data_IF_252477626984
#
_entry.id   IF_252477626984
#
_cell.length_a   1.000
_cell.length_b   1.000
_cell.length_c   1.000
_cell.angle_alpha   90.00
_cell.angle_beta   90.00
_cell.angle_gamma   90.00
#
_symmetry.space_group_name_H-M   'P 1'
#
loop_
_entity.id
_entity.type
_entity.pdbx_description
1 polymer ?
#
# COMPACT_ATOMS: atom_id res chain seq x y z
N UNK A 1 0.86 -57.97 50.09
CA UNK A 1 -1.04 -58.04 49.43
C UNK A 1 -1.78 -56.91 49.31
N UNK A 2 -1.65 -56.34 47.80
CA UNK A 2 -3.41 -55.98 47.53
C UNK A 2 -2.62 -55.28 45.77
N UNK A 3 -3.22 -56.30 44.75
CA UNK A 3 -3.14 -55.84 43.38
C UNK A 3 -3.66 -54.47 43.18
N UNK A 4 -2.65 -53.52 43.06
CA UNK A 4 -2.93 -52.66 41.89
C UNK A 4 -3.09 -52.55 40.33
N UNK A 5 -4.78 -52.36 39.93
CA UNK A 5 -4.86 -52.67 38.93
C UNK A 5 -4.61 -51.62 37.90
N UNK A 6 -4.16 -51.59 36.59
CA UNK A 6 -3.88 -51.01 35.80
C UNK A 6 -4.82 -50.51 34.77
N UNK A 7 -5.49 -49.67 35.12
CA UNK A 7 -6.25 -49.05 33.82
C UNK A 7 -5.26 -48.81 32.68
N UNK A 8 -5.92 -49.37 31.88
CA UNK A 8 -5.24 -48.92 30.26
C UNK A 8 -6.48 -47.85 30.05
N UNK A 9 -6.00 -46.56 29.79
CA UNK A 9 -6.22 -45.53 28.71
C UNK A 9 -6.83 -46.13 27.78
N UNK A 10 -7.66 -46.12 27.10
CA UNK A 10 -7.80 -46.11 25.63
C UNK A 10 -8.06 -45.07 25.20
N UNK A 11 -7.15 -44.27 24.12
CA UNK A 11 -7.08 -43.40 23.89
C UNK A 11 -8.27 -43.50 22.50
N UNK A 12 -9.49 -43.52 22.09
CA UNK A 12 -9.88 -43.10 21.05
C UNK A 12 -9.55 -41.81 20.54
N UNK A 13 -8.94 -41.99 19.98
CA UNK A 13 -8.48 -40.91 18.69
C UNK A 13 -9.53 -41.23 17.87
N UNK A 14 -10.54 -40.31 17.98
CA UNK A 14 -11.60 -39.81 16.95
C UNK A 14 -10.65 -39.34 15.65
N UNK A 15 -10.44 -39.55 14.72
CA UNK A 15 -10.30 -39.36 13.32
C UNK A 15 -11.78 -38.62 12.87
N UNK A 16 -11.66 -37.83 13.27
CA UNK A 16 -12.18 -36.80 12.90
C UNK A 16 -12.27 -36.60 10.97
N UNK A 17 -12.33 -37.47 10.33
CA UNK A 17 -12.30 -37.57 8.56
C UNK A 17 -13.53 -36.09 8.15
N UNK A 18 -12.88 -34.85 8.62
CA UNK A 18 -13.29 -33.76 7.79
C UNK A 18 -13.28 -34.44 6.35
N UNK A 19 -14.35 -34.60 5.96
CA UNK A 19 -14.92 -34.92 4.45
C UNK A 19 -14.53 -33.48 3.86
N UNK A 20 -12.78 -33.32 3.56
CA UNK A 20 -12.41 -32.21 2.62
C UNK A 20 -13.42 -33.10 1.18
N UNK A 21 -14.45 -32.24 1.11
CA UNK A 21 -15.49 -32.45 -0.55
C UNK A 21 -13.99 -32.64 -1.56
N UNK A 22 -13.79 -33.49 -1.87
CA UNK A 22 -12.55 -33.52 -3.29
C UNK A 22 -12.98 -32.61 -3.81
N UNK A 23 -12.10 -31.13 -4.46
CA UNK A 23 -12.98 -30.52 -5.32
C UNK A 23 -13.01 -30.90 -6.54
N UNK A 24 -14.76 -31.11 -7.12
CA UNK A 24 -14.85 -32.16 -7.89
C UNK A 24 -13.88 -31.79 -9.34
N UNK A 25 -13.76 -32.92 -9.79
CA UNK A 25 -12.57 -32.43 -10.92
C UNK A 25 -13.16 -31.56 -11.86
N UNK A 26 -13.08 -30.52 -12.35
CA UNK A 26 -13.33 -29.64 -13.45
C UNK A 26 -13.16 -30.26 -14.21
N UNK A 27 -14.38 -30.81 -15.25
CA UNK A 27 -13.94 -31.39 -16.47
C UNK A 27 -12.97 -31.05 -17.24
N UNK A 28 -12.26 -31.83 -18.27
CA UNK A 28 -11.01 -31.33 -18.69
C UNK A 28 -11.34 -30.36 -20.01
N UNK A 29 -10.82 -29.45 -20.26
CA UNK A 29 -10.63 -28.33 -21.12
C UNK A 29 -9.43 -27.76 -21.70
N UNK A 30 -9.49 -27.87 -22.79
CA UNK A 30 -8.48 -27.39 -23.69
C UNK A 30 -8.26 -26.33 -22.88
N UNK A 31 -6.72 -25.48 -22.61
CA UNK A 31 -6.96 -24.16 -22.26
C UNK A 31 -5.90 -23.62 -22.75
N UNK A 32 -6.23 -22.10 -23.26
CA UNK A 32 -6.16 -21.56 -24.37
C UNK A 32 -4.54 -20.63 -23.36
N UNK A 33 -3.33 -20.19 -24.69
CA UNK A 33 -2.29 -19.91 -24.37
C UNK A 33 -2.30 -18.44 -23.91
N UNK A 34 -3.46 -18.04 -24.41
CA UNK A 34 -3.77 -16.29 -23.91
C UNK A 34 -5.21 -16.34 -24.14
N UNK A 35 -5.89 -16.09 -22.84
CA UNK A 35 -6.87 -15.63 -22.23
C UNK A 35 -7.49 -14.90 -23.69
N UNK A 36 -8.80 -15.27 -24.30
CA UNK A 36 -9.44 -14.66 -25.02
C UNK A 36 -10.80 -13.93 -24.38
N UNK A 37 -11.44 -13.11 -25.21
CA UNK A 37 -13.26 -12.19 -24.92
C UNK A 37 -13.79 -12.63 -25.63
N UNK A 38 -14.77 -12.97 -25.20
CA UNK A 38 -16.18 -12.67 -25.95
C UNK A 38 -17.29 -11.90 -25.31
N UNK A 39 -17.98 -11.16 -26.10
CA UNK A 39 -19.34 -10.75 -25.45
C UNK A 39 -20.37 -11.53 -25.50
N UNK A 40 -21.18 -11.38 -24.52
CA UNK A 40 -22.25 -12.35 -24.21
C UNK A 40 -23.44 -11.28 -25.32
N UNK A 41 -24.56 -12.82 -26.36
CA UNK A 41 -25.47 -11.96 -27.18
C UNK A 41 -26.68 -12.58 -25.94
N UNK A 42 -26.74 -13.47 -25.03
CA UNK A 42 -27.90 -13.42 -24.28
C UNK A 42 -27.59 -12.51 -22.92
N UNK A 43 -29.18 -12.42 -22.18
CA UNK A 43 -29.03 -11.44 -21.12
C UNK A 43 -29.18 -12.33 -19.84
N UNK A 44 -29.28 -13.32 -20.12
CA UNK A 44 -29.25 -14.70 -18.98
C UNK A 44 -27.93 -15.51 -19.11
N UNK A 45 -26.96 -15.41 -18.52
CA UNK A 45 -25.82 -16.55 -18.65
C UNK A 45 -25.57 -17.68 -17.32
N UNK A 46 -26.23 -19.06 -17.98
CA UNK A 46 -25.81 -19.89 -16.37
C UNK A 46 -24.20 -20.53 -17.01
N UNK A 47 -23.68 -20.03 -15.66
CA UNK A 47 -22.07 -20.91 -15.41
C UNK A 47 -22.35 -22.14 -14.81
N UNK A 48 -21.54 -22.73 -14.89
CA UNK A 48 -21.65 -24.36 -14.72
C UNK A 48 -20.43 -25.07 -14.14
N UNK A 49 -20.32 -26.03 -13.47
CA UNK A 49 -19.26 -26.66 -13.06
C UNK A 49 -18.88 -28.02 -13.96
N UNK A 50 -19.61 -28.53 -14.73
CA UNK A 50 -19.51 -29.34 -15.77
C UNK A 50 -20.12 -28.78 -17.07
N UNK A 51 -19.33 -29.06 -18.27
CA UNK A 51 -19.55 -28.73 -19.71
C UNK A 51 -20.56 -29.47 -20.33
N UNK A 52 -21.91 -29.35 -19.22
CA UNK A 52 -23.40 -29.80 -19.71
C UNK A 52 -24.49 -29.46 -19.77
N UNK A 53 -25.87 -29.88 -20.05
CA UNK A 53 -26.92 -29.00 -20.43
C UNK A 53 -27.94 -29.18 -18.91
N UNK A 54 -27.47 -30.14 -18.07
CA UNK A 54 -28.23 -30.34 -16.84
C UNK A 54 -28.33 -29.31 -15.68
N UNK A 55 -29.88 -29.11 -15.67
CA UNK A 55 -30.18 -28.04 -14.83
C UNK A 55 -29.97 -28.50 -13.11
N UNK A 56 -29.36 -28.88 -12.72
CA UNK A 56 -28.82 -29.78 -11.92
C UNK A 56 -28.32 -28.70 -11.00
N UNK A 57 -29.27 -28.38 -9.78
CA UNK A 57 -28.33 -27.25 -8.67
C UNK A 57 -27.13 -27.18 -8.62
N UNK A 58 -26.55 -28.08 -8.15
CA UNK A 58 -25.13 -29.02 -8.15
C UNK A 58 -24.00 -28.60 -9.61
N UNK A 59 -24.81 -28.45 -10.38
CA UNK A 59 -23.94 -28.19 -11.75
C UNK A 59 -24.12 -26.36 -12.31
N UNK A 60 -24.91 -25.34 -11.28
CA UNK A 60 -24.65 -24.40 -11.69
C UNK A 60 -23.59 -23.84 -10.61
N UNK A 61 -22.39 -23.09 -10.86
CA UNK A 61 -21.61 -21.99 -10.16
C UNK A 61 -22.68 -20.69 -10.35
N UNK A 62 -23.22 -20.00 -10.75
CA UNK A 62 -23.99 -18.94 -10.76
C UNK A 62 -24.75 -18.56 -12.13
N UNK A 63 -25.62 -18.04 -11.79
CA UNK A 63 -26.49 -17.15 -13.16
C UNK A 63 -26.40 -15.96 -13.28
N UNK A 64 -25.56 -15.37 -13.85
CA UNK A 64 -25.80 -13.91 -14.27
C UNK A 64 -27.17 -13.65 -15.14
N UNK A 65 -27.78 -12.36 -14.39
CA UNK A 65 -28.92 -11.73 -15.71
C UNK A 65 -28.53 -9.85 -15.68
N UNK A 66 -29.01 -9.93 -16.99
CA UNK A 66 -28.83 -8.47 -17.42
C UNK A 66 -27.11 -8.46 -18.05
N UNK A 67 -26.55 -9.41 -18.89
CA UNK A 67 -25.29 -9.45 -19.41
C UNK A 67 -24.83 -9.53 -20.46
N UNK A 68 -26.15 -9.26 -21.28
CA UNK A 68 -26.18 -9.26 -22.99
C UNK A 68 -25.22 -7.74 -22.64
N UNK A 69 -24.45 -7.87 -24.10
CA UNK A 69 -23.66 -6.96 -23.99
C UNK A 69 -22.10 -7.04 -23.43
N UNK A 70 -21.68 -7.74 -22.33
CA UNK A 70 -20.69 -8.18 -21.53
C UNK A 70 -19.63 -8.60 -21.81
N UNK A 71 -18.64 -8.14 -21.67
CA UNK A 71 -17.31 -9.64 -21.82
C UNK A 71 -17.63 -10.44 -20.84
N UNK A 72 -16.73 -11.62 -21.44
CA UNK A 72 -16.26 -12.86 -20.36
C UNK A 72 -15.32 -12.45 -20.74
N UNK A 73 -13.88 -13.59 -20.25
CA UNK A 73 -12.46 -13.69 -20.21
C UNK A 73 -12.86 -15.09 -20.26
N UNK A 74 -12.07 -15.70 -21.47
CA UNK A 74 -12.31 -17.37 -21.62
C UNK A 74 -11.21 -17.58 -21.88
N UNK A 75 -10.94 -18.91 -20.76
CA UNK A 75 -9.75 -19.50 -20.09
C UNK A 75 -9.34 -20.58 -21.20
N UNK A 76 -10.24 -21.09 -21.70
CA UNK A 76 -10.48 -22.62 -22.53
C UNK A 76 -11.55 -22.87 -22.98
N UNK A 77 -11.78 -24.23 -23.90
CA UNK A 77 -12.65 -24.61 -24.27
C UNK A 77 -13.02 -25.84 -24.27
N UNK A 78 -14.09 -26.83 -24.14
CA UNK A 78 -14.23 -28.76 -24.77
C UNK A 78 -15.59 -28.40 -25.44
N UNK A 79 -15.68 -29.31 -26.45
CA UNK A 79 -16.66 -29.24 -26.98
C UNK A 79 -17.60 -28.13 -27.39
N UNK A 80 -18.76 -27.76 -27.08
CA UNK A 80 -19.63 -26.52 -27.27
C UNK A 80 -19.77 -25.50 -26.02
N UNK A 81 -18.57 -25.37 -25.36
CA UNK A 81 -18.74 -24.60 -24.01
C UNK A 81 -17.16 -24.40 -24.06
N UNK A 82 -17.43 -22.62 -23.38
CA UNK A 82 -16.10 -22.51 -23.12
C UNK A 82 -15.75 -22.50 -21.44
N UNK A 83 -14.53 -22.76 -21.35
CA UNK A 83 -14.40 -21.99 -19.29
C UNK A 83 -13.79 -20.89 -19.66
N UNK A 84 -14.75 -20.25 -18.54
CA UNK A 84 -14.50 -18.82 -18.84
C UNK A 84 -15.14 -18.19 -17.30
N UNK A 85 -14.46 -16.71 -17.21
CA UNK A 85 -14.37 -16.05 -16.02
C UNK A 85 -15.04 -15.03 -16.27
N UNK A 86 -16.46 -14.86 -15.06
CA UNK A 86 -16.82 -13.41 -15.11
C UNK A 86 -17.04 -12.61 -13.75
N UNK A 87 -16.88 -11.71 -13.10
CA UNK A 87 -17.40 -11.12 -11.95
C UNK A 87 -16.77 -12.21 -10.75
N UNK A 88 -15.49 -12.64 -10.74
CA UNK A 88 -14.47 -13.80 -10.01
C UNK A 88 -15.10 -14.59 -9.85
N UNK A 89 -15.94 -15.32 -10.69
CA UNK A 89 -16.69 -16.50 -10.79
C UNK A 89 -16.11 -17.22 -12.04
N UNK A 90 -15.65 -18.36 -12.03
CA UNK A 90 -15.17 -19.55 -13.02
C UNK A 90 -16.52 -20.84 -13.29
N UNK A 91 -16.29 -21.35 -14.45
CA UNK A 91 -16.87 -22.09 -14.91
C UNK A 91 -17.15 -22.37 -16.67
N UNK A 92 -18.13 -23.30 -16.96
CA UNK A 92 -18.79 -23.64 -18.05
C UNK A 92 -19.61 -22.73 -18.79
N UNK A 93 -19.56 -22.19 -19.64
CA UNK A 93 -20.79 -21.16 -20.58
C UNK A 93 -20.80 -21.89 -21.42
N UNK A 94 -22.18 -21.83 -22.68
CA UNK A 94 -22.10 -22.10 -23.71
C UNK A 94 -21.55 -21.43 -25.12
N UNK A 95 -21.00 -22.02 -25.79
CA UNK A 95 -20.15 -20.98 -26.95
C UNK A 95 -21.40 -20.47 -27.75
N UNK A 96 -22.16 -20.87 -27.52
CA UNK A 96 -23.72 -20.24 -28.77
C UNK A 96 -24.11 -18.72 -27.58
N UNK A 97 -24.17 -18.63 -26.41
CA UNK A 97 -24.37 -17.58 -25.59
C UNK A 97 -23.49 -16.48 -25.66
N UNK A 98 -22.26 -16.36 -26.85
CA UNK A 98 -21.40 -15.33 -27.08
C UNK A 98 -20.69 -15.50 -28.67
N UNK A 99 -20.44 -13.98 -28.76
CA UNK A 99 -19.87 -13.72 -29.78
C UNK A 99 -18.57 -13.12 -29.41
N UNK A 100 -18.05 -14.24 -30.32
CA UNK A 100 -16.27 -14.55 -30.04
C UNK A 100 -15.90 -13.13 -30.92
N UNK A 101 -15.33 -11.94 -30.34
CA UNK A 101 -14.50 -10.83 -30.35
C UNK A 101 -13.48 -11.25 -31.00
N UNK A 102 -13.55 -12.21 -32.44
CA UNK A 102 -12.84 -12.31 -33.54
C UNK A 102 -12.25 -10.45 -33.43
N UNK A 103 -10.41 -10.71 -32.99
CA UNK A 103 -10.03 -9.37 -33.67
C UNK A 103 -10.36 -9.17 -34.71
N UNK A 104 -11.21 -8.16 -34.92
CA UNK A 104 -11.42 -7.73 -36.25
C UNK A 104 -10.28 -6.99 -36.49
N UNK A 105 -9.20 -7.42 -37.83
CA UNK A 105 -8.48 -7.04 -37.97
C UNK A 105 -9.22 -4.96 -38.85
N UNK A 106 -9.97 -4.67 -37.66
CA UNK A 106 -9.30 -3.19 -37.48
C UNK A 106 -8.03 -3.00 -38.18
N UNK A 107 -8.33 -2.44 -39.44
CA UNK A 107 -7.34 -1.71 -40.23
C UNK A 107 -5.96 -0.80 -39.34
N UNK A 108 -5.40 -1.30 -38.89
CA UNK A 108 -3.83 -0.94 -38.11
C UNK A 108 -3.82 -0.11 -38.18
N UNK A 109 -4.06 1.51 -37.98
CA UNK A 109 -2.83 2.45 -38.57
C UNK A 109 -2.45 2.06 -37.20
N UNK A 110 -0.55 1.97 -37.64
CA UNK A 110 0.29 1.97 -37.17
C UNK A 110 0.77 2.95 -35.70
N UNK A 111 -0.19 3.20 -35.15
CA UNK A 111 0.20 4.25 -34.39
C UNK A 111 0.60 3.23 -33.14
N UNK A 112 1.68 3.23 -32.67
CA UNK A 112 2.32 2.53 -31.39
C UNK A 112 1.55 3.27 -30.33
N UNK A 113 1.30 2.24 -29.68
CA UNK A 113 0.52 3.01 -28.09
C UNK A 113 1.14 3.70 -27.17
N UNK A 114 0.42 4.47 -27.08
CA UNK A 114 0.74 5.87 -26.27
C UNK A 114 1.33 5.40 -24.64
N UNK A 115 2.11 4.40 -25.04
CA UNK A 115 2.87 3.56 -24.12
C UNK A 115 3.39 2.79 -24.12
N UNK A 116 4.78 2.24 -23.76
CA UNK A 116 5.42 1.02 -23.62
C UNK A 116 4.95 0.05 -22.63
N UNK A 117 4.46 -1.03 -23.66
CA UNK A 117 3.62 -2.17 -23.13
C UNK A 117 4.91 -3.17 -22.50
N UNK A 118 4.21 -3.68 -21.30
CA UNK A 118 4.97 -4.66 -20.62
C UNK A 118 4.93 -6.18 -21.83
N UNK A 119 6.47 -6.39 -21.43
CA UNK A 119 5.91 -8.29 -21.91
C UNK A 119 5.20 -9.14 -21.34
N UNK A 120 4.35 -8.71 -20.18
CA UNK A 120 3.74 -9.83 -19.40
C UNK A 120 2.44 -8.60 -18.76
N UNK A 121 1.53 -8.26 -18.13
CA UNK A 121 0.77 -7.52 -17.65
C UNK A 121 1.04 -7.83 -16.17
N UNK A 122 1.32 -6.59 -14.97
CA UNK A 122 2.10 -6.84 -13.98
C UNK A 122 1.20 -6.22 -13.11
N UNK A 123 0.71 -6.90 -11.74
CA UNK A 123 -0.04 -6.77 -10.53
C UNK A 123 0.54 -5.49 -10.02
N UNK A 124 -0.67 -4.83 -9.65
CA UNK A 124 0.20 -3.90 -8.95
C UNK A 124 -1.07 -3.56 -7.84
N UNK A 125 -1.00 -3.42 -6.75
CA UNK A 125 -1.60 -2.96 -5.51
C UNK A 125 -1.86 -1.34 -5.26
N UNK A 126 -3.36 -1.02 -5.48
CA UNK A 126 -3.37 0.23 -4.93
C UNK A 126 -3.24 0.81 -3.65
N UNK A 127 -2.40 1.62 -3.26
CA UNK A 127 -1.93 2.38 -2.47
C UNK A 127 -2.89 3.49 -2.00
N UNK A 128 -3.79 4.65 -2.93
CA UNK A 128 -4.78 4.62 -2.57
C UNK A 128 -5.81 4.37 -2.36
N UNK A 129 -7.07 5.04 -1.37
CA UNK A 129 -8.27 4.60 -1.58
C UNK A 129 -8.98 5.10 -2.87
N UNK A 130 -8.63 5.79 -3.69
CA UNK A 130 -9.17 6.36 -4.84
C UNK A 130 -8.25 6.42 -5.59
N UNK A 131 -8.69 5.55 -6.78
CA UNK A 131 -7.49 5.76 -8.15
C UNK A 131 -8.73 6.40 -9.07
N UNK A 132 -7.90 7.81 -9.66
CA UNK A 132 -8.62 8.30 -11.24
C UNK A 132 -8.05 7.72 -12.42
N UNK A 133 -8.33 6.77 -13.06
CA UNK A 133 -8.11 6.45 -14.23
C UNK A 133 -8.16 7.51 -15.66
N UNK A 134 -7.51 7.94 -16.52
CA UNK A 134 -8.03 8.90 -17.23
C UNK A 134 -7.10 8.29 -18.98
N UNK A 135 -7.64 9.44 -20.13
CA UNK A 135 -7.38 8.92 -20.83
C UNK A 135 -6.09 9.01 -21.83
N UNK A 136 -5.51 9.37 -21.08
CA UNK A 136 -3.99 9.91 -21.32
C UNK A 136 -3.30 10.13 -20.46
N UNK A 137 -1.68 9.63 -20.44
CA UNK A 137 -0.98 9.82 -19.70
C UNK A 137 -0.53 11.48 -18.73
N UNK A 138 -1.28 11.82 -18.43
CA UNK A 138 -1.44 13.47 -18.09
C UNK A 138 -2.29 13.97 -16.72
N UNK A 139 -2.07 14.72 -16.08
CA UNK A 139 -2.78 14.99 -15.00
C UNK A 139 -4.27 15.96 -15.20
N UNK A 140 -4.01 16.57 -16.51
CA UNK A 140 -4.80 17.39 -17.02
C UNK A 140 -6.15 16.67 -17.93
N UNK A 141 -5.51 15.34 -18.51
CA UNK A 141 -6.53 14.64 -19.33
C UNK A 141 -7.99 14.21 -18.36
N UNK A 142 -9.02 13.91 -19.56
CA UNK A 142 -10.49 13.44 -19.01
C UNK A 142 -9.92 12.16 -18.13
N UNK A 143 -10.67 12.58 -17.20
CA UNK A 143 -11.03 11.21 -16.19
C UNK A 143 -11.84 10.21 -16.87
N UNK A 144 -11.78 9.31 -17.37
CA UNK A 144 -12.57 8.21 -17.84
C UNK A 144 -13.07 7.31 -16.70
N UNK A 145 -12.60 6.96 -15.37
CA UNK A 145 -13.16 6.09 -14.85
C UNK A 145 -12.45 6.84 -13.01
N UNK A 146 -13.18 6.87 -12.09
CA UNK A 146 -13.10 7.37 -10.70
C UNK A 146 -13.46 5.84 -9.44
N UNK A 147 -12.61 5.53 -9.36
CA UNK A 147 -12.46 4.07 -8.13
C UNK A 147 -12.37 4.90 -6.54
N UNK A 148 -13.15 4.19 -5.42
CA UNK A 148 -13.44 4.12 -4.72
C UNK A 148 -13.08 3.00 -3.67
N UNK A 149 -12.47 3.21 -2.49
CA UNK A 149 -12.15 2.13 -1.67
C UNK A 149 -11.42 1.01 -2.25
N UNK A 150 -10.31 1.25 -3.03
CA UNK A 150 -9.34 0.24 -4.03
C UNK A 150 -8.16 0.54 -2.91
N UNK A 151 -8.01 0.75 -2.03
CA UNK A 151 -6.97 0.71 -1.37
C UNK A 151 -6.34 -0.64 -1.35
N UNK A 152 -5.00 -1.59 -1.84
CA UNK A 152 -4.56 -2.98 -2.00
C UNK A 152 -5.83 -3.93 -2.76
N UNK A 153 -6.32 -2.98 -3.64
CA UNK A 153 -6.88 -3.85 -4.58
C UNK A 153 -6.05 -3.83 -5.66
N UNK A 154 -5.94 -5.07 -6.74
CA UNK A 154 -4.80 -5.50 -7.36
C UNK A 154 -5.27 -4.99 -8.71
N UNK A 155 -4.71 -3.59 -9.47
CA UNK A 155 -5.02 -3.89 -10.91
C UNK A 155 -3.66 -4.23 -11.83
N UNK A 156 -4.19 -4.33 -13.23
CA UNK A 156 -3.27 -5.45 -14.10
C UNK A 156 -2.77 -3.94 -14.85
N UNK A 157 -1.46 -3.89 -14.79
CA UNK A 157 -0.79 -2.98 -15.50
C UNK A 157 -0.25 -3.15 -16.40
N UNK A 158 -0.28 -2.73 -17.56
CA UNK A 158 -0.65 -3.79 -19.00
C UNK A 158 1.19 -2.61 -19.60
N UNK A 159 1.41 -1.39 -19.31
CA UNK A 159 2.25 -0.57 -20.19
C UNK A 159 2.80 0.82 -19.21
N UNK A 160 3.75 1.31 -19.32
CA UNK A 160 3.82 2.61 -18.69
C UNK A 160 4.18 4.07 -20.02
N UNK A 161 4.00 4.78 -19.27
CA UNK A 161 4.29 6.34 -20.27
C UNK A 161 5.17 7.52 -18.53
N UNK A 162 6.23 7.91 -18.98
CA UNK A 162 6.48 8.72 -18.09
C UNK A 162 5.90 8.15 -16.48
N UNK A 163 5.30 8.86 -15.85
CA UNK A 163 5.03 8.86 -14.35
C UNK A 163 3.43 8.15 -13.96
N UNK A 164 3.38 7.25 -15.59
CA UNK A 164 1.70 6.73 -15.45
C UNK A 164 1.86 5.00 -16.04
N UNK A 165 1.06 4.01 -15.62
CA UNK A 165 0.52 3.13 -15.87
C UNK A 165 -0.54 3.30 -16.56
N UNK A 166 -0.14 2.60 -17.76
CA UNK A 166 -1.77 2.00 -18.57
C UNK A 166 -2.37 0.57 -18.06
N UNK A 167 -3.48 0.84 -17.14
CA UNK A 167 -4.01 -0.14 -16.48
C UNK A 167 -4.93 -0.41 -16.50
N UNK A 168 -5.73 -1.98 -16.41
CA UNK A 168 -7.05 -2.43 -16.10
C UNK A 168 -7.34 -2.99 -15.47
N UNK A 169 -8.59 -2.65 -14.34
CA UNK A 169 -9.04 -2.64 -13.46
C UNK A 169 -11.06 -2.67 -13.52
N UNK A 170 -11.48 -3.58 -13.23
CA UNK A 170 -13.30 -3.97 -13.47
C UNK A 170 -13.61 -3.76 -14.98
N UNK A 171 -13.08 -4.11 -15.57
CA UNK A 171 -13.17 -3.76 -16.98
C UNK A 171 -12.92 -2.62 -17.90
N UNK A 172 -12.49 -1.75 -16.41
CA UNK A 172 -12.13 -0.27 -17.36
C UNK A 172 -10.54 -0.16 -17.68
N UNK A 173 -9.97 0.26 -18.73
CA UNK A 173 -8.57 0.57 -19.43
C UNK A 173 -8.48 2.24 -19.58
N UNK A 174 -7.30 2.64 -18.98
CA UNK A 174 -6.58 3.84 -19.18
C UNK A 174 -5.13 4.23 -17.90
N UNK A 175 -5.03 5.65 -18.27
CA UNK A 175 -3.65 6.12 -17.10
C UNK A 175 -3.76 6.08 -15.90
N UNK A 176 -3.19 5.08 -14.82
CA UNK A 176 -3.34 5.47 -13.48
C UNK A 176 -1.84 6.12 -13.05
N UNK A 177 -2.15 7.09 -12.20
CA UNK A 177 -0.26 7.24 -11.45
C UNK A 177 0.52 6.24 -11.27
N UNK A 178 1.66 6.42 -11.82
CA UNK A 178 2.25 5.06 -10.58
C UNK A 178 2.93 4.98 -9.32
N UNK A 179 2.78 5.90 -8.84
CA UNK A 179 2.57 6.62 -7.01
C UNK A 179 1.23 6.06 -6.55
N UNK A 180 0.39 5.86 -6.74
CA UNK A 180 -1.02 5.33 -6.43
C UNK A 180 -0.77 3.65 -6.67
N UNK A 181 0.41 3.09 -7.18
CA UNK A 181 0.48 1.79 -6.87
C UNK A 181 2.00 1.31 -6.33
N UNK A 182 1.45 -0.61 -5.50
CA UNK A 182 2.96 -0.99 -5.22
C UNK A 182 3.00 -2.13 -6.25
N UNK A 183 3.90 -2.16 -6.73
CA UNK A 183 3.89 -3.64 -7.43
C UNK A 183 4.90 -5.14 -6.66
N UNK A 184 4.76 -5.82 -7.12
CA UNK A 184 4.87 -7.29 -6.38
C UNK A 184 6.02 -7.44 -6.99
N UNK A 185 7.09 -7.72 -5.75
CA UNK A 185 8.46 -7.51 -6.33
C UNK A 185 9.13 -6.79 -6.34
N UNK A 186 8.39 -5.44 -6.74
CA UNK A 186 9.43 -3.93 -6.45
C UNK A 186 10.13 -4.32 -5.29
N UNK A 187 11.23 -4.42 -5.04
CA UNK A 187 12.24 -4.33 -4.36
C UNK A 187 12.26 -2.82 -4.08
N UNK A 188 12.19 -1.94 -3.09
CA UNK A 188 13.12 -0.77 -3.58
C UNK A 188 13.47 -0.63 -3.51
N UNK A 189 14.34 0.39 -4.55
CA UNK A 189 15.74 0.30 -4.73
C UNK A 189 17.10 0.12 -3.87
N UNK A 190 18.46 -0.66 -4.85
CA UNK A 190 18.91 -1.17 -3.57
C UNK A 190 19.45 0.06 -2.78
N UNK A 191 19.37 0.20 -1.47
CA UNK A 191 19.81 1.45 -0.39
C UNK A 191 21.44 1.67 -0.68
N UNK A 192 21.38 2.99 -0.85
CA UNK A 192 22.81 3.67 -1.17
C UNK A 192 23.77 3.89 -0.01
N UNK A 193 24.00 2.73 0.57
CA UNK A 193 24.34 3.11 2.23
C UNK A 193 25.91 3.70 2.21
N UNK A 194 26.60 3.94 1.35
CA UNK A 194 27.63 5.08 1.68
C UNK A 194 27.02 6.28 2.10
N UNK A 195 28.01 6.71 3.19
CA UNK A 195 27.71 8.01 4.03
C UNK A 195 28.29 9.40 3.13
N UNK A 196 27.71 10.72 2.66
CA UNK A 196 27.64 11.06 1.80
C UNK A 196 28.91 12.07 2.52
N UNK A 197 30.14 12.47 1.88
CA UNK A 197 30.87 13.37 2.53
C UNK A 197 30.69 14.59 3.23
N UNK A 198 30.84 14.96 4.32
CA UNK A 198 30.38 15.94 4.85
C UNK A 198 29.08 15.92 5.71
N UNK A 199 28.65 16.54 6.57
CA UNK A 199 27.23 17.07 7.34
C UNK A 199 25.94 16.75 7.20
N UNK A 200 25.93 17.14 5.74
CA UNK A 200 24.70 17.27 4.78
C UNK A 200 24.31 15.72 3.86
N UNK A 201 23.68 15.07 4.62
CA UNK A 201 23.06 13.41 4.68
C UNK A 201 22.11 13.71 4.08
N UNK A 202 21.06 14.40 3.41
CA UNK A 202 20.07 14.09 2.75
C UNK A 202 19.21 15.56 2.43
N UNK A 203 17.88 14.82 2.31
CA UNK A 203 16.79 16.36 2.34
C UNK A 203 15.44 15.77 2.44
N UNK A 204 14.27 16.73 2.90
CA UNK A 204 12.84 16.33 3.13
C UNK A 204 12.15 17.37 2.80
N UNK A 205 11.01 17.18 2.12
CA UNK A 205 10.23 18.34 1.26
C UNK A 205 8.35 17.47 2.15
N UNK A 206 7.58 17.85 2.18
CA UNK A 206 6.40 17.24 2.45
C UNK A 206 5.72 17.86 2.10
N UNK A 207 4.78 17.41 1.16
CA UNK A 207 3.62 18.31 0.04
C UNK A 207 2.53 19.01 1.22
N UNK A 208 1.79 20.24 0.99
CA UNK A 208 1.17 20.61 1.63
C UNK A 208 1.32 21.57 2.57
N UNK A 209 2.64 21.37 3.39
CA UNK A 209 3.48 21.73 4.31
C UNK A 209 4.22 22.97 3.81
N UNK A 210 5.41 23.80 5.07
CA UNK A 210 6.46 24.14 4.88
C UNK A 210 7.76 23.52 5.33
N UNK A 211 7.68 21.67 5.41
CA UNK A 211 8.84 21.18 5.61
C UNK A 211 9.80 21.06 4.23
N UNK A 212 10.61 21.85 4.39
CA UNK A 212 11.46 21.76 3.23
C UNK A 212 12.96 22.37 3.79
N UNK A 213 13.90 21.27 4.35
CA UNK A 213 14.94 21.59 5.11
C UNK A 213 16.00 19.88 4.18
N UNK A 214 17.15 20.27 4.89
CA UNK A 214 18.29 19.71 4.39
C UNK A 214 18.19 18.49 5.99
N UNK A 215 18.73 17.15 5.70
CA UNK A 215 18.75 16.75 6.47
C UNK A 215 20.47 16.29 6.91
N UNK A 216 21.05 16.64 8.30
CA UNK A 216 22.34 16.76 8.71
C UNK A 216 22.75 15.60 9.68
N UNK A 217 24.11 15.13 9.90
CA UNK A 217 24.79 14.32 10.10
C UNK A 217 24.33 14.23 11.74
N UNK A 218 24.38 12.76 11.98
CA UNK A 218 24.59 12.37 13.11
C UNK A 218 25.85 12.30 14.41
N UNK A 219 26.95 13.79 13.72
CA UNK A 219 27.69 13.46 15.08
C UNK A 219 27.66 14.88 15.70
N UNK A 220 26.30 15.03 15.93
CA UNK A 220 26.06 16.31 17.30
C UNK A 220 25.79 15.00 18.45
N UNK A 221 26.33 15.37 19.20
CA UNK A 221 26.03 15.29 20.42
C UNK A 221 24.77 15.84 21.17
N UNK A 222 24.12 15.06 21.90
CA UNK A 222 23.03 15.37 22.56
C UNK A 222 22.68 16.82 22.92
N UNK A 223 23.98 17.53 22.96
CA UNK A 223 24.27 19.02 23.68
C UNK A 223 24.21 20.15 22.46
N UNK A 224 24.80 19.51 21.09
CA UNK A 224 25.12 20.20 20.38
C UNK A 224 23.32 20.61 19.44
N UNK A 225 22.41 19.25 19.48
CA UNK A 225 21.14 19.89 18.80
C UNK A 225 20.61 20.92 20.17
N UNK A 226 20.75 21.15 21.31
CA UNK A 226 20.23 22.33 22.12
C UNK A 226 20.67 23.53 21.85
N UNK A 227 22.04 23.64 21.54
CA UNK A 227 22.94 24.59 21.73
C UNK A 227 23.47 25.15 20.06
N UNK A 228 23.62 24.26 19.37
CA UNK A 228 23.93 24.72 18.19
C UNK A 228 22.86 25.61 16.89
N UNK A 229 22.87 26.67 16.70
CA UNK A 229 22.36 27.63 15.61
C UNK A 229 21.62 27.16 14.74
N UNK A 230 21.17 25.90 15.29
CA UNK A 230 20.73 24.64 14.37
C UNK A 230 19.17 24.19 14.98
N UNK A 231 18.42 24.92 15.58
CA UNK A 231 17.28 25.25 16.12
C UNK A 231 16.31 24.79 14.45
N UNK A 232 16.72 24.95 13.37
CA UNK A 232 16.07 25.24 11.67
C UNK A 232 16.92 24.03 11.21
N UNK A 233 17.57 23.40 11.78
CA UNK A 233 17.75 21.82 11.24
C UNK A 233 17.10 20.59 11.77
N UNK A 234 17.03 19.75 10.35
CA UNK A 234 16.94 17.91 10.84
C UNK A 234 17.80 17.25 10.90
N UNK A 235 17.92 16.59 11.67
CA UNK A 235 19.29 15.64 12.15
C UNK A 235 18.92 14.09 12.24
N UNK A 236 19.75 13.38 11.22
CA UNK A 236 19.84 11.87 11.73
C UNK A 236 20.27 11.58 13.46
N UNK A 237 19.65 11.12 13.89
CA UNK A 237 20.19 10.31 15.18
C UNK A 237 20.71 8.63 15.41
N UNK A 238 20.85 8.54 14.32
CA UNK A 238 21.24 7.15 14.06
C UNK A 238 22.55 7.05 12.45
N UNK A 239 23.50 6.28 12.84
CA UNK A 239 24.47 5.94 11.81
C UNK A 239 23.37 6.07 10.26
N UNK A 240 23.99 6.42 9.11
CA UNK A 240 23.49 7.06 7.89
C UNK A 240 23.03 5.39 7.44
N UNK A 241 24.00 4.28 7.61
CA UNK A 241 23.98 2.74 7.13
C UNK A 241 22.68 1.95 8.28
N UNK A 242 21.82 2.64 9.22
CA UNK A 242 21.10 2.36 9.98
C UNK A 242 19.71 1.73 9.22
N UNK A 243 19.37 0.58 9.15
CA UNK A 243 18.37 0.19 8.67
C UNK A 243 16.69 0.75 9.02
N UNK A 244 17.00 1.23 10.61
CA UNK A 244 15.86 2.32 11.11
C UNK A 244 16.37 3.39 11.13
N UNK A 245 16.12 4.54 10.60
CA UNK A 245 16.36 5.71 10.56
C UNK A 245 15.83 6.51 11.48
N UNK A 246 16.34 7.16 12.55
CA UNK A 246 15.42 8.01 13.56
C UNK A 246 16.24 9.98 12.96
N UNK A 247 14.84 10.33 12.28
CA UNK A 247 15.13 11.77 12.19
C UNK A 247 14.34 12.85 13.34
N UNK A 248 15.52 13.65 13.65
CA UNK A 248 14.62 14.48 14.73
C UNK A 248 15.01 16.32 14.12
N UNK A 249 13.41 17.03 14.30
CA UNK A 249 13.41 17.94 14.19
C UNK A 249 12.85 19.09 15.29
N UNK A 250 12.96 20.14 15.78
CA UNK A 250 12.15 21.03 16.65
C UNK A 250 10.94 21.12 16.45
N UNK A 251 9.83 20.80 17.42
CA UNK A 251 8.66 21.95 16.95
C UNK A 251 9.00 23.27 17.49
N UNK A 252 9.07 24.08 16.79
CA UNK A 252 8.96 25.75 17.11
C UNK A 252 7.42 26.62 17.39
N UNK A 253 7.13 25.99 19.04
CA UNK A 253 5.57 26.99 18.52
C UNK A 253 5.47 28.58 18.48
N UNK A 254 4.07 28.78 18.53
CA UNK A 254 3.74 30.28 18.02
C UNK A 254 4.46 31.31 18.62
N UNK A 255 4.96 31.11 20.35
CA UNK A 255 5.42 31.88 20.86
C UNK A 255 6.93 32.37 20.45
N UNK A 256 7.70 31.44 19.74
CA UNK A 256 8.84 31.72 19.31
C UNK A 256 8.76 32.52 17.62
N UNK A 257 8.12 33.12 17.04
CA UNK A 257 8.33 33.72 15.69
C UNK A 257 7.88 32.20 14.88
N UNK A 258 6.52 31.77 15.14
CA UNK A 258 6.51 30.86 14.36
C UNK A 258 6.80 30.32 12.84
N UNK A 259 7.33 30.64 12.16
CA UNK A 259 7.39 30.41 10.64
C UNK A 259 8.97 29.50 10.66
N UNK A 260 9.51 29.12 11.94
CA UNK A 260 10.92 28.52 11.72
C UNK A 260 10.51 27.10 12.74
N UNK A 261 9.37 26.29 12.64
CA UNK A 261 9.50 25.01 13.46
C UNK A 261 9.69 23.95 11.83
N UNK A 262 10.77 23.18 12.37
CA UNK A 262 11.49 22.51 11.76
C UNK A 262 10.24 21.63 11.12
N UNK A 263 9.57 21.04 11.99
CA UNK A 263 8.57 19.64 12.07
C UNK A 263 7.53 20.21 13.00
N UNK A 264 6.99 21.44 12.92
CA UNK A 264 5.78 21.67 13.38
C UNK A 264 4.78 21.71 12.70
N UNK A 265 4.83 21.18 11.03
CA UNK A 265 4.14 21.02 9.97
C UNK A 265 3.96 19.52 9.81
N UNK A 266 4.47 18.54 10.99
CA UNK A 266 3.89 17.46 11.25
C UNK A 266 2.85 17.06 11.89
N UNK A 267 2.71 18.12 12.88
CA UNK A 267 1.11 18.32 13.01
C UNK A 267 0.20 18.38 12.49
N UNK A 268 0.43 19.27 11.36
CA UNK A 268 -0.55 19.65 10.30
C UNK A 268 -1.06 18.35 9.87
N UNK A 269 0.13 17.27 9.46
CA UNK A 269 -0.33 16.19 8.25
C UNK A 269 -0.90 15.23 9.42
N UNK A 270 -0.90 15.05 11.13
CA UNK A 270 -0.99 14.31 12.36
C UNK A 270 -2.64 14.63 11.82
N UNK A 271 -2.84 16.70 12.05
CA UNK A 271 -4.34 16.66 12.26
C UNK A 271 -5.37 16.33 11.22
N UNK A 272 -4.81 16.58 9.58
CA UNK A 272 -5.22 16.00 8.57
C UNK A 272 -5.89 14.94 8.47
N UNK A 273 -4.92 14.03 8.80
CA UNK A 273 -5.15 12.34 9.00
C UNK A 273 -6.13 12.39 9.61
N UNK A 274 -6.45 13.13 11.39
CA UNK A 274 -7.55 13.19 12.56
C UNK A 274 -8.69 13.52 12.03
N UNK A 275 -8.96 14.24 10.89
CA UNK A 275 -9.80 15.02 10.42
C UNK A 275 -10.13 16.56 10.52
N UNK A 276 -8.64 16.79 11.73
CA UNK A 276 -8.53 18.49 11.85
C UNK A 276 -8.77 19.47 10.90
N UNK A 277 -9.78 20.38 10.97
CA UNK A 277 -9.57 21.57 9.48
C UNK A 277 -8.19 22.50 10.39
N UNK A 278 -8.21 22.56 11.49
CA UNK A 278 -7.18 23.51 11.69
C UNK A 278 -6.49 22.57 12.92
N UNK A 279 -4.69 23.35 13.07
CA UNK A 279 -3.29 22.87 14.06
C UNK A 279 -3.69 24.06 15.24
N UNK A 280 -3.88 23.41 16.17
CA UNK A 280 -4.94 24.05 17.50
C UNK A 280 -3.52 25.04 18.08
N UNK A 281 -2.32 24.90 17.88
CA UNK A 281 -1.17 25.03 18.46
C UNK A 281 -1.11 26.26 17.72
N UNK A 282 -0.61 26.85 16.45
CA UNK A 282 -0.99 27.77 15.33
C UNK A 282 -1.75 28.30 14.69
N UNK A 283 -3.23 27.90 14.68
CA UNK A 283 -4.35 27.99 14.08
C UNK A 283 -4.25 28.05 12.59
N UNK A 284 -3.07 27.66 11.98
CA UNK A 284 -2.99 27.48 10.27
C UNK A 284 -4.24 26.49 9.85
N UNK A 285 -4.17 26.08 8.54
CA UNK A 285 -5.22 24.69 8.17
C UNK A 285 -4.79 23.80 7.60
N UNK A 286 -4.93 22.48 8.09
CA UNK A 286 -4.40 21.25 8.24
C UNK A 286 -4.45 20.81 6.70
N UNK A 287 -5.81 21.23 6.17
CA UNK A 287 -6.63 20.75 4.95
C UNK A 287 -5.65 20.26 3.62
N UNK A 288 -4.60 20.91 3.20
CA UNK A 288 -3.40 20.78 2.23
C UNK A 288 -2.41 20.09 2.50
N UNK A 289 -2.26 19.70 4.04
CA UNK A 289 -1.30 18.90 4.49
C UNK A 289 -1.64 17.25 4.37
N UNK A 290 -2.52 16.59 4.06
CA UNK A 290 -3.22 15.29 3.92
C UNK A 290 -2.11 14.69 3.32
N UNK A 291 -0.66 13.83 3.02
CA UNK A 291 -0.08 13.35 2.35
C UNK A 291 0.32 11.92 2.97
N UNK A 292 0.66 11.04 2.60
CA UNK A 292 1.33 9.90 3.13
C UNK A 292 2.57 9.39 2.29
N UNK A 293 2.58 10.26 1.46
CA UNK A 293 4.18 10.07 0.65
C UNK A 293 4.74 11.16 0.63
N UNK A 294 6.04 11.48 1.22
CA UNK A 294 7.19 12.26 1.71
C UNK A 294 8.22 12.02 0.90
N UNK A 295 8.60 13.11 0.29
CA UNK A 295 9.77 13.47 -0.65
C UNK A 295 11.35 13.43 -0.03
N UNK A 296 11.93 12.34 0.64
CA UNK A 296 13.15 12.15 1.18
C UNK A 296 14.03 11.86 0.85
N UNK A 297 15.31 12.81 0.64
CA UNK A 297 16.02 11.93 -0.05
C UNK A 297 17.03 11.59 0.52
N UNK A 298 17.74 10.30 0.87
CA UNK A 298 18.25 9.82 2.18
C UNK A 298 18.55 7.85 1.78
N UNK A 299 19.22 7.74 2.12
CA UNK A 299 20.14 6.33 1.41
C UNK A 299 19.77 5.93 0.01
N UNK A 300 19.67 6.40 -1.35
CA UNK A 300 19.45 6.40 -2.57
C UNK A 300 18.17 6.34 -2.36
N UNK A 301 17.20 6.83 -1.42
CA UNK A 301 15.47 7.07 -2.00
C UNK A 301 15.32 8.21 -1.87
N UNK A 302 14.07 8.40 -2.28
CA UNK A 302 13.69 9.93 -2.56
C UNK A 302 12.15 9.93 -2.49
N UNK A 303 11.60 8.95 -1.93
CA UNK A 303 9.83 9.02 -1.85
C UNK A 303 9.88 7.81 -0.54
N UNK A 304 9.18 7.97 0.65
CA UNK A 304 8.90 7.44 1.33
C UNK A 304 7.48 7.27 2.04
N UNK A 305 6.66 6.32 2.17
CA UNK A 305 5.29 6.35 2.79
C UNK A 305 4.99 6.08 4.44
N UNK A 306 4.33 6.83 4.56
CA UNK A 306 3.43 6.83 5.97
C UNK A 306 2.85 5.86 6.09
N UNK A 307 3.55 5.40 7.10
CA UNK A 307 3.00 3.70 7.12
C UNK A 307 1.62 3.79 8.58
N UNK A 308 2.36 4.87 9.54
CA UNK A 308 1.72 5.29 10.83
C UNK A 308 2.43 6.47 11.49
N UNK A 309 1.63 6.84 12.67
CA UNK A 309 1.24 8.12 13.49
C UNK A 309 1.37 8.00 14.84
N UNK A 310 1.69 8.48 15.72
CA UNK A 310 1.25 8.48 16.88
C UNK A 310 1.73 9.70 17.84
N UNK A 311 0.79 10.07 19.07
CA UNK A 311 1.41 11.28 20.07
C UNK A 311 1.55 10.35 21.05
N UNK A 312 2.29 10.65 21.98
CA UNK A 312 2.71 10.31 23.57
C UNK A 312 2.38 11.16 24.47
N UNK A 313 1.23 10.96 25.28
CA UNK A 313 1.51 11.79 26.56
C UNK A 313 2.90 12.06 27.10
N UNK A 314 3.30 11.40 27.15
CA UNK A 314 5.02 11.69 27.94
C UNK A 314 5.91 10.71 27.28
N UNK A 315 6.96 11.32 26.56
CA UNK A 315 8.25 10.60 26.65
C UNK A 315 9.16 10.03 27.54
N UNK A 316 9.25 8.67 27.14
CA UNK A 316 11.05 9.07 27.93
C UNK A 316 11.90 9.07 27.31
N UNK A 317 12.95 9.27 27.67
CA UNK A 317 14.29 9.84 26.88
C UNK A 317 14.46 9.30 25.47
N UNK A 318 14.69 10.59 24.90
CA UNK A 318 15.38 10.31 23.08
C UNK A 318 16.07 9.41 23.10
N UNK A 319 16.72 8.75 24.03
CA UNK A 319 17.96 7.99 24.12
C UNK A 319 17.13 6.33 24.01
N UNK A 320 15.71 6.22 24.38
CA UNK A 320 15.25 5.06 24.45
C UNK A 320 14.93 4.73 23.26
N UNK A 321 14.16 6.06 22.51
CA UNK A 321 13.46 5.61 21.05
C UNK A 321 15.14 5.31 20.01
N UNK A 322 15.98 5.97 20.26
CA UNK A 322 17.32 5.71 19.35
C UNK A 322 17.57 4.08 19.65
N UNK A 323 17.96 4.15 20.91
CA UNK A 323 18.72 2.95 21.56
C UNK A 323 17.45 1.66 21.35
N UNK A 324 16.21 2.42 20.90
CA UNK A 324 15.17 1.05 20.69
C UNK A 324 15.30 0.49 19.37
N UNK A 325 15.52 1.68 18.21
CA UNK A 325 15.37 1.66 17.08
C UNK A 325 16.79 0.92 16.41
N UNK A 326 17.87 1.32 17.14
CA UNK A 326 19.08 0.50 16.96
C UNK A 326 19.97 -0.56 18.02
N UNK A 327 18.96 -0.86 18.71
CA UNK A 327 19.94 -2.26 20.06
C UNK A 327 18.59 -2.79 20.17
N UNK A 328 17.53 -3.10 19.64
CA UNK A 328 16.83 -4.09 19.55
C UNK A 328 16.68 -5.32 19.13
N UNK A 329 17.83 -5.76 17.67
CA UNK A 329 17.79 -6.35 17.45
C UNK A 329 17.53 -7.09 16.21
N UNK A 330 15.70 -6.34 16.23
CA UNK A 330 15.19 -6.79 15.32
C UNK A 330 14.08 -5.76 14.75
N UNK A 331 14.19 -5.03 13.23
CA UNK A 331 13.47 -4.40 12.73
C UNK A 331 12.04 -4.98 12.59
N UNK A 332 11.55 -6.44 12.70
CA UNK A 332 10.38 -6.78 12.62
C UNK A 332 10.03 -6.29 13.80
N UNK A 333 10.44 -6.55 15.37
CA UNK A 333 9.90 -6.89 16.57
C UNK A 333 9.36 -5.23 16.56
N UNK A 334 10.75 -3.70 15.98
CA UNK A 334 10.20 -2.64 16.55
C UNK A 334 8.70 -2.11 14.95
N UNK A 335 8.90 -2.48 14.26
CA UNK A 335 7.98 -2.21 13.31
C UNK A 335 6.69 -2.50 14.15
N UNK A 336 6.54 -3.68 14.60
CA UNK A 336 5.19 -4.31 15.20
C UNK A 336 4.99 -3.44 16.70
N UNK A 337 6.29 -2.75 17.28
CA UNK A 337 5.93 -2.13 18.66
C UNK A 337 5.09 -0.69 17.76
N UNK A 338 5.45 0.36 16.66
CA UNK A 338 4.97 1.67 16.20
C UNK A 338 3.81 1.35 15.44
N UNK A 339 3.33 -0.11 15.23
CA UNK A 339 1.44 0.04 14.95
C UNK A 339 1.11 -0.47 16.14
N UNK A 340 1.46 -1.32 17.73
CA UNK A 340 0.77 -1.14 18.44
C UNK A 340 0.62 -0.18 19.31
N UNK A 341 1.63 0.86 19.01
CA UNK A 341 1.60 2.74 20.14
C UNK A 341 0.68 3.39 18.80
N UNK A 342 0.41 3.22 17.92
CA UNK A 342 -0.29 3.69 16.84
C UNK A 342 -2.06 3.21 17.17
N UNK A 343 -2.23 2.37 17.73
CA UNK A 343 -3.54 1.64 17.83
C UNK A 343 -3.93 2.04 19.44
N UNK A 344 -3.05 2.35 20.02
CA UNK A 344 -3.19 2.08 21.73
C UNK A 344 -3.90 3.82 21.35
N UNK A 345 -5.45 3.70 22.36
CA UNK A 345 -6.51 4.30 22.46
C UNK A 345 -5.81 5.44 23.42
N UNK A 346 -4.97 5.50 23.96
CA UNK A 346 -4.29 7.03 24.84
C UNK A 346 -3.11 7.43 24.10
N UNK A 347 -3.09 7.30 22.88
CA UNK A 347 -2.36 7.96 22.03
C UNK A 347 -2.74 8.57 20.71
N UNK A 348 -2.46 9.29 20.40
CA UNK A 348 -3.48 10.36 19.13
C UNK A 348 -2.37 9.60 17.83
N UNK A 349 -3.02 8.14 17.55
CA UNK A 349 -2.63 7.65 16.34
C UNK A 349 -3.55 7.54 15.28
N UNK A 350 -3.19 6.68 14.33
CA UNK A 350 -3.18 6.02 13.44
C UNK A 350 -2.42 5.34 12.56
N UNK A 351 -2.91 4.08 12.38
CA UNK A 351 -2.28 2.96 11.13
C UNK A 351 -3.30 3.40 10.05
N UNK A 352 -2.29 3.54 9.04
CA UNK A 352 -2.28 4.16 7.79
C UNK A 352 -2.29 3.15 6.34
N UNK A 353 -1.03 2.23 7.06
CA UNK A 353 -0.41 1.28 6.08
C UNK A 353 0.06 0.35 6.52
N UNK A 354 -0.15 -0.94 6.99
CA UNK A 354 0.40 -2.36 8.30
C UNK A 354 1.70 -3.00 7.15
N UNK A 355 1.64 -2.51 5.73
CA UNK A 355 2.66 -3.52 4.88
C UNK A 355 4.41 -3.37 5.39
N UNK A 356 4.30 -2.45 6.36
CA UNK A 356 6.05 -1.98 6.78
C UNK A 356 6.31 -3.80 7.36
N UNK A 357 7.47 -3.87 7.07
CA UNK A 357 7.96 -5.24 7.50
C UNK A 357 9.27 -5.00 8.22
N UNK A 358 10.13 -5.91 9.04
CA UNK A 358 11.41 -6.08 9.39
C UNK A 358 12.92 -6.05 8.45
N UNK A 359 12.29 -6.01 6.83
CA UNK A 359 13.10 -6.12 5.94
C UNK A 359 13.30 -4.63 5.15
N UNK A 360 12.47 -3.58 5.25
CA UNK A 360 12.23 -2.56 4.84
C UNK A 360 13.20 -1.61 5.72
N UNK A 361 13.53 -0.51 4.27
CA UNK A 361 13.87 0.26 5.23
C UNK A 361 13.06 1.59 5.74
N UNK A 362 13.49 1.67 7.11
CA UNK A 362 12.13 2.43 7.72
C UNK A 362 13.12 3.67 8.25
N UNK A 363 11.95 4.90 8.37
CA UNK A 363 12.14 5.75 9.12
C UNK A 363 11.16 6.33 9.90
N UNK A 364 11.74 6.75 11.04
CA UNK A 364 10.92 8.15 11.90
C UNK A 364 11.13 9.52 12.12
N UNK A 365 10.18 10.12 11.95
CA UNK A 365 10.36 11.52 11.94
C UNK A 365 9.47 11.82 13.56
N UNK A 366 10.70 12.61 14.28
CA UNK A 366 10.16 12.38 15.68
C UNK A 366 10.10 14.31 16.09
N UNK A 367 9.06 14.67 16.36
CA UNK A 367 9.47 16.11 16.74
C UNK A 367 8.27 15.97 18.16
N UNK A 368 8.82 17.35 19.35
CA UNK A 368 7.87 17.84 20.47
C UNK A 368 6.19 17.51 20.01
N UNK A 369 5.46 16.81 21.00
CA UNK A 369 4.23 17.00 20.61
C UNK A 369 3.21 18.36 20.58
N UNK A 370 1.94 18.74 20.83
CA UNK A 370 1.70 19.50 20.45
C UNK A 370 -0.06 19.47 21.43
N UNK A 371 -0.51 17.98 21.48
CA UNK A 371 -1.94 18.13 21.65
C UNK A 371 -2.01 17.78 23.37
N UNK A 372 -0.73 17.60 23.72
CA UNK A 372 -1.10 17.91 25.13
C UNK A 372 -0.37 18.49 25.95
N UNK A 373 -0.55 19.88 25.94
CA UNK A 373 -0.15 21.00 25.71
C UNK A 373 1.29 21.51 26.05
N UNK A 374 1.55 22.45 26.25
CA UNK A 374 2.84 23.24 26.13
C UNK A 374 4.07 22.58 27.32
N UNK A 375 3.77 22.58 27.93
CA UNK A 375 4.51 21.62 29.55
C UNK A 375 5.26 20.23 28.92
N UNK A 376 4.10 19.72 27.92
CA UNK A 376 4.00 18.19 28.23
C UNK A 376 5.26 17.91 27.70
N UNK A 377 6.15 16.62 28.03
CA UNK A 377 7.15 16.07 27.38
C UNK A 377 6.92 15.52 26.10
N UNK A 378 5.51 15.52 25.73
CA UNK A 378 4.73 14.50 24.90
C UNK A 378 5.63 14.62 23.34
N UNK A 379 5.40 13.80 22.92
CA UNK A 379 6.48 13.44 21.21
C UNK A 379 5.47 13.06 20.01
N UNK A 380 5.58 13.67 18.41
CA UNK A 380 4.57 12.95 17.60
C UNK A 380 6.35 12.11 17.12
N UNK A 381 5.53 11.14 17.08
CA UNK A 381 6.67 9.82 15.40
C UNK A 381 5.40 9.92 14.33
N UNK A 382 6.24 9.66 13.43
CA UNK A 382 5.83 9.67 12.11
C UNK A 382 6.50 8.59 12.00
N UNK A 383 5.99 7.22 11.18
CA UNK A 383 6.80 6.11 10.90
C UNK A 383 6.41 5.68 9.51
N UNK A 384 7.72 5.65 8.48
CA UNK A 384 7.84 5.95 7.32
C UNK A 384 8.53 4.47 7.01
N UNK A 385 8.39 3.92 5.63
CA UNK A 385 8.61 3.12 5.11
C UNK A 385 9.52 4.04 3.43
N UNK A 386 10.44 3.27 2.84
CA UNK A 386 11.43 3.41 1.45
C UNK A 386 10.17 3.07 0.77
N UNK A 387 10.00 3.91 -0.82
CA UNK A 387 9.29 2.76 -1.49
C UNK A 387 10.03 3.25 -3.36
N UNK A 388 10.88 4.53 -3.28
CA UNK A 388 11.51 4.41 -4.44
C UNK A 388 12.32 5.62 -3.88
#
# INVERSE_FOLDING_TARGET
>A
MKKGMRVAALVLVCILLLSMGAPALAAEYSRYSQAKTAVSNDSTIIMRVNPDSSTQADNVVKTFSRVEGKTFELLGETGDWYYARYEGSEGFVRKKDFDLQTASASTASTTTPPYSKFSAAKSGAATDSAIWMRATASKDAEVTKKFSGVRGKIFSLLGESGDWYYAQYEGAEGFVRKQDFSLPGQTAPAANLSQPSGDKWGSIKVSGTKINHTIYCNAISGNDYKYNKSYYNIFSMTNYSSQVTVLMGHNMRKSAGSSKGMFHDLHHVQNAFLGRKTCESCGRSCSGAKTDVFNINYQGYSKWKLLCFYETPSSGSYNVLVNTATNTGSPSSWISTQYANARNSNYKGMVLDSSGTGSDRLMVLITCGDTYGSTSTSRLYMVLKAIS
#
